data_IF_980860621790
#
_entry.id   IF_980860621790
#
_cell.length_a   1.000
_cell.length_b   1.000
_cell.length_c   1.000
_cell.angle_alpha   90.00
_cell.angle_beta   90.00
_cell.angle_gamma   90.00
#
_symmetry.space_group_name_H-M   'P 1'
#
loop_
_entity.id
_entity.type
_entity.pdbx_description
1 polymer ?
#
# COMPACT_ATOMS: atom_id res chain seq x y z
N UNK A 1 -6.22 -15.13 -21.07
CA UNK A 1 -6.42 -14.79 -19.62
C UNK A 1 -5.69 -13.41 -18.96
N UNK A 2 -5.71 -12.78 -18.13
CA UNK A 2 -5.35 -11.23 -17.64
C UNK A 2 -4.16 -11.87 -16.81
N UNK A 3 -3.53 -11.11 -17.29
CA UNK A 3 -1.80 -11.27 -16.40
C UNK A 3 -2.53 -11.51 -14.99
N UNK A 4 -1.48 -12.15 -14.37
CA UNK A 4 -1.08 -12.32 -12.73
C UNK A 4 -0.37 -11.44 -11.77
N UNK A 5 0.03 -11.11 -13.31
CA UNK A 5 1.28 -9.58 -12.57
C UNK A 5 0.62 -8.55 -11.50
N UNK A 6 1.38 -7.85 -11.59
CA UNK A 6 0.85 -6.28 -10.80
C UNK A 6 2.21 -5.39 -10.44
N UNK A 7 1.81 -4.12 -11.06
CA UNK A 7 2.51 -3.29 -11.44
C UNK A 7 2.09 -2.13 -10.49
N UNK A 8 3.45 -2.01 -9.61
CA UNK A 8 3.14 -1.24 -8.41
C UNK A 8 3.92 0.35 -8.98
N UNK A 9 3.02 1.25 -9.11
CA UNK A 9 3.80 2.87 -9.40
C UNK A 9 3.87 3.64 -8.06
N UNK A 10 5.15 4.24 -7.42
CA UNK A 10 4.96 5.00 -6.50
C UNK A 10 6.46 5.22 -5.82
N UNK A 11 6.28 5.68 -4.68
CA UNK A 11 7.31 5.89 -3.79
C UNK A 11 7.94 5.13 -2.97
N UNK A 12 9.69 5.15 -2.72
CA UNK A 12 10.47 4.86 -2.28
C UNK A 12 11.67 5.49 -2.05
N UNK A 13 10.74 5.60 -0.25
CA UNK A 13 11.82 6.32 0.96
C UNK A 13 13.00 4.78 1.83
N UNK A 14 13.88 6.00 1.77
CA UNK A 14 14.69 5.38 3.15
C UNK A 14 14.11 6.05 4.53
N UNK A 15 13.60 5.18 5.79
CA UNK A 15 13.35 5.76 6.60
C UNK A 15 14.49 5.84 8.14
N UNK A 16 14.57 7.12 7.77
CA UNK A 16 15.70 7.16 9.30
C UNK A 16 14.83 7.53 10.87
N UNK A 17 15.19 6.56 11.78
CA UNK A 17 14.17 6.64 12.81
C UNK A 17 15.37 6.84 13.78
N UNK A 18 15.07 8.09 14.46
CA UNK A 18 15.62 8.20 15.86
C UNK A 18 14.57 7.89 17.02
N UNK A 19 15.03 6.59 18.20
CA UNK A 19 14.32 6.84 19.38
C UNK A 19 14.67 7.85 20.60
N UNK A 20 14.03 8.73 21.49
CA UNK A 20 14.74 9.49 22.51
C UNK A 20 13.79 9.07 23.16
N UNK A 21 13.69 9.69 24.91
CA UNK A 21 13.23 10.23 25.62
C UNK A 21 12.03 10.73 25.45
N UNK A 22 12.28 12.21 24.88
CA UNK A 22 11.14 12.92 24.29
C UNK A 22 11.64 13.63 23.50
N UNK A 23 10.71 14.32 22.74
CA UNK A 23 10.73 15.71 21.75
C UNK A 23 12.28 16.39 22.01
N UNK A 24 12.74 17.11 21.38
CA UNK A 24 13.55 18.53 21.43
C UNK A 24 12.68 19.80 21.19
N UNK A 25 12.62 20.73 21.94
CA UNK A 25 12.46 22.13 21.40
C UNK A 25 13.42 22.32 20.73
N UNK A 26 12.51 24.05 20.19
CA UNK A 26 13.61 24.65 19.33
C UNK A 26 14.55 25.14 19.69
N UNK A 27 15.74 25.18 19.49
CA UNK A 27 17.22 25.20 19.73
C UNK A 27 18.03 24.37 20.75
N UNK A 28 16.71 23.28 21.04
CA UNK A 28 17.97 22.23 22.28
C UNK A 28 18.52 20.99 21.09
N UNK A 29 19.54 21.09 21.91
CA UNK A 29 19.95 19.27 21.63
C UNK A 29 19.69 18.27 22.79
N UNK A 30 18.95 17.22 22.42
CA UNK A 30 19.34 15.87 22.98
C UNK A 30 19.72 14.71 22.38
N UNK A 31 20.23 13.32 23.24
CA UNK A 31 20.83 12.66 23.22
C UNK A 31 19.96 11.53 23.16
N UNK A 32 19.85 10.97 21.30
CA UNK A 32 18.67 9.67 20.30
C UNK A 32 19.45 8.37 21.43
N UNK A 33 18.39 7.68 22.10
CA UNK A 33 18.51 6.31 22.58
C UNK A 33 19.00 5.19 21.50
N UNK A 34 18.55 5.29 19.95
CA UNK A 34 19.00 4.89 18.95
C UNK A 34 18.69 5.06 17.77
N UNK A 35 18.94 4.46 16.72
CA UNK A 35 19.18 4.72 15.21
C UNK A 35 18.86 3.17 14.82
N UNK A 36 18.12 3.68 13.61
CA UNK A 36 17.76 2.42 12.74
C UNK A 36 17.11 3.48 11.02
N UNK A 37 17.49 2.19 10.17
CA UNK A 37 17.62 2.62 8.77
C UNK A 37 16.68 1.52 8.67
N UNK A 38 14.79 2.22 7.29
CA UNK A 38 14.27 1.02 7.34
C UNK A 38 13.90 1.17 5.66
N UNK A 39 13.75 0.69 4.83
CA UNK A 39 13.06 0.89 3.12
C UNK A 39 11.50 0.75 3.72
N UNK A 40 10.63 2.04 3.00
CA UNK A 40 9.80 2.65 3.28
C UNK A 40 9.44 3.23 1.99
N UNK A 41 8.06 4.01 2.10
CA UNK A 41 7.63 4.94 1.17
C UNK A 41 6.48 3.80 0.61
N UNK A 42 4.91 4.24 0.50
CA UNK A 42 4.13 3.55 0.07
C UNK A 42 4.39 2.83 -0.91
N UNK A 43 4.98 2.82 -2.47
CA UNK A 43 5.34 2.08 -3.25
C UNK A 43 6.19 0.75 -3.06
N UNK A 44 7.02 1.27 -2.15
CA UNK A 44 7.41 -0.04 -2.02
C UNK A 44 7.30 -0.54 -0.98
N UNK A 45 6.54 -0.46 -0.05
CA UNK A 45 6.08 -1.41 0.99
C UNK A 45 4.78 -1.84 0.18
N UNK A 46 4.03 -1.62 -0.48
CA UNK A 46 2.93 -1.93 -1.56
C UNK A 46 3.37 -3.33 -2.43
N UNK A 47 4.72 -2.61 -3.08
CA UNK A 47 5.29 -3.74 -3.75
C UNK A 47 5.95 -5.33 -3.11
N UNK A 48 6.48 -4.38 -1.71
CA UNK A 48 7.50 -6.03 -1.12
C UNK A 48 6.16 -6.55 -0.55
N UNK A 49 4.69 -6.02 -0.02
CA UNK A 49 3.95 -6.92 0.58
C UNK A 49 3.28 -7.85 -0.91
N UNK A 50 3.38 -7.34 -1.79
CA UNK A 50 2.55 -8.34 -2.52
C UNK A 50 3.51 -9.22 -3.30
N UNK A 51 4.90 -8.59 -3.05
CA UNK A 51 5.83 -9.97 -3.61
C UNK A 51 5.73 -11.41 -2.56
N UNK A 52 5.53 -11.00 -1.32
CA UNK A 52 5.64 -11.89 0.05
C UNK A 52 4.34 -12.60 0.15
N UNK A 53 2.94 -12.00 -0.60
CA UNK A 53 1.84 -12.57 -0.92
C UNK A 53 1.77 -13.01 -1.99
N UNK A 54 2.88 -13.78 -2.71
CA UNK A 54 2.81 -14.63 -4.16
C UNK A 54 2.82 -13.39 -5.37
N UNK A 55 2.46 -12.23 -5.26
CA UNK A 55 2.61 -11.94 -6.76
C UNK A 55 3.77 -11.60 -7.57
N UNK A 56 3.65 -11.88 -8.64
CA UNK A 56 4.57 -11.04 -9.31
C UNK A 56 4.56 -9.32 -9.77
N UNK A 57 5.49 -9.03 -9.33
CA UNK A 57 5.20 -7.78 -9.00
C UNK A 57 6.56 -6.98 -9.77
N UNK A 58 6.11 -5.64 -10.94
CA UNK A 58 6.92 -4.98 -11.28
C UNK A 58 6.72 -3.49 -10.49
N UNK A 59 7.70 -3.00 -10.02
CA UNK A 59 8.01 -2.08 -9.79
C UNK A 59 8.55 -0.80 -10.39
N UNK A 60 7.26 0.45 -10.56
CA UNK A 60 7.99 1.78 -11.06
C UNK A 60 8.20 2.62 -10.55
N UNK A 61 9.29 3.05 -10.39
CA UNK A 61 9.91 4.48 -9.59
C UNK A 61 11.02 4.87 -9.56
N UNK A 62 11.54 6.02 -8.73
CA UNK A 62 12.72 6.60 -9.35
C UNK A 62 13.62 6.17 -7.58
N UNK A 63 14.96 6.29 -7.92
CA UNK A 63 15.84 6.56 -6.46
C UNK A 63 16.97 7.35 -6.72
N UNK A 64 17.39 8.17 -6.06
CA UNK A 64 18.77 8.61 -5.89
C UNK A 64 20.22 7.82 -6.46
N UNK A 65 20.90 8.37 -6.93
CA UNK A 65 22.06 7.74 -7.88
C UNK A 65 23.46 8.27 -6.33
N UNK A 66 22.63 7.43 -5.10
CA UNK A 66 23.03 7.13 -4.07
C UNK A 66 23.03 6.05 -3.04
N UNK A 67 23.89 6.57 -1.99
CA UNK A 67 23.84 4.99 -1.25
C UNK A 67 22.32 4.55 -0.96
N UNK A 68 22.03 5.19 -0.38
CA UNK A 68 20.66 4.64 -0.30
C UNK A 68 19.51 4.49 -1.71
N UNK A 69 19.84 4.72 -2.48
CA UNK A 69 19.15 4.14 -3.99
C UNK A 69 19.50 2.60 -4.16
N UNK A 70 20.57 2.82 -3.97
CA UNK A 70 21.53 1.05 -4.06
C UNK A 70 20.68 0.09 -3.02
N UNK A 71 20.82 0.71 -1.64
CA UNK A 71 20.16 -0.33 -0.21
C UNK A 71 18.59 -0.44 -0.44
N UNK A 72 18.33 0.09 -1.31
CA UNK A 72 16.71 0.33 -1.58
C UNK A 72 16.50 -0.86 -3.25
N UNK A 73 17.00 -0.75 -3.78
CA UNK A 73 17.15 -1.61 -4.92
C UNK A 73 17.47 -3.28 -4.82
N UNK A 74 18.39 -3.17 -3.68
CA UNK A 74 19.17 -4.47 -3.45
C UNK A 74 17.89 -5.07 -2.32
N UNK A 75 17.54 -4.32 -1.76
CA UNK A 75 16.29 -5.05 -0.98
C UNK A 75 15.16 -5.44 -1.53
N UNK A 76 14.95 -4.22 -2.52
CA UNK A 76 13.48 -5.13 -3.80
C UNK A 76 13.61 -6.39 -4.43
N UNK A 77 15.18 -6.47 -4.50
CA UNK A 77 15.74 -7.51 -5.49
C UNK A 77 15.92 -8.58 -4.58
N UNK A 78 15.98 -8.77 -3.27
CA UNK A 78 15.76 -9.70 -2.09
C UNK A 78 14.46 -10.23 -2.13
N UNK A 79 13.41 -8.83 -1.71
CA UNK A 79 11.85 -9.34 -1.79
C UNK A 79 11.48 -10.40 -3.41
N UNK A 80 12.63 -10.20 -4.51
CA UNK A 80 11.62 -11.34 -5.12
C UNK A 80 11.45 -10.22 -6.60
N UNK A 81 10.83 -8.43 -6.36
CA UNK A 81 10.68 -7.20 -6.99
C UNK A 81 11.26 -7.32 -8.13
N UNK A 82 10.68 -7.09 -9.57
CA UNK A 82 10.96 -6.52 -10.79
C UNK A 82 11.65 -5.11 -10.34
N UNK A 83 12.70 -4.91 -10.43
CA UNK A 83 13.18 -3.09 -10.79
C UNK A 83 13.65 -3.26 -11.72
N UNK A 84 13.51 -3.14 -12.93
CA UNK A 84 13.77 -2.80 -13.77
C UNK A 84 13.27 -1.38 -14.70
N UNK A 85 12.21 -1.05 -14.15
CA UNK A 85 11.17 0.37 -14.08
C UNK A 85 11.55 0.87 -12.94
N UNK A 86 12.95 0.70 -12.47
CA UNK A 86 13.04 2.08 -11.47
C UNK A 86 14.06 2.42 -11.78
N UNK A 87 14.22 3.83 -12.11
CA UNK A 87 15.00 4.95 -12.93
C UNK A 87 16.21 5.34 -11.61
N UNK A 88 17.54 5.65 -12.00
CA UNK A 88 18.25 6.10 -10.71
C UNK A 88 18.42 7.93 -11.62
N UNK A 89 18.68 9.04 -10.79
CA UNK A 89 18.62 9.93 -11.43
C UNK A 89 19.63 10.61 -9.87
N UNK A 90 21.01 11.81 -11.08
CA UNK A 90 21.86 12.43 -10.12
C UNK A 90 21.65 13.49 -9.76
N UNK A 91 20.41 14.19 -9.78
CA UNK A 91 19.43 15.32 -9.80
C UNK A 91 19.39 15.79 -8.10
N UNK A 92 18.65 14.62 -7.77
CA UNK A 92 18.48 15.02 -6.57
C UNK A 92 18.45 13.31 -5.83
N UNK A 93 18.60 13.29 -4.42
CA UNK A 93 18.89 12.42 -3.59
C UNK A 93 17.64 11.50 -3.57
N UNK A 94 17.61 9.90 -3.26
CA UNK A 94 16.87 9.19 -2.78
C UNK A 94 16.04 9.54 -1.84
N UNK A 95 14.47 9.27 -2.07
CA UNK A 95 13.35 9.94 -0.88
C UNK A 95 13.60 9.50 0.70
N UNK A 96 13.32 10.18 1.19
CA UNK A 96 13.67 10.28 2.96
C UNK A 96 12.49 10.42 3.59
N UNK A 97 12.10 9.51 4.50
CA UNK A 97 11.52 10.33 5.69
C UNK A 97 12.17 10.50 7.23
N UNK A 98 12.37 11.28 7.82
CA UNK A 98 13.01 12.01 9.06
C UNK A 98 12.23 11.44 10.24
N UNK A 99 12.40 10.39 11.24
CA UNK A 99 11.19 9.58 11.94
C UNK A 99 11.86 9.84 13.47
N UNK A 100 11.49 10.72 14.76
CA UNK A 100 11.77 10.65 15.39
C UNK A 100 10.76 10.06 16.51
N UNK A 101 11.00 8.76 17.63
CA UNK A 101 10.33 8.52 18.74
C UNK A 101 10.17 8.81 20.09
N UNK A 102 9.55 8.83 20.65
CA UNK A 102 9.49 8.86 21.96
C UNK A 102 9.39 7.97 22.51
N UNK A 103 9.34 7.88 24.28
CA UNK A 103 9.34 6.80 24.64
C UNK A 103 7.95 6.21 25.17
N UNK A 104 7.34 7.29 24.81
CA UNK A 104 5.56 7.10 25.04
C UNK A 104 5.14 5.98 23.68
N UNK A 105 5.95 6.23 22.34
CA UNK A 105 5.51 5.71 21.18
C UNK A 105 4.81 6.57 19.83
N UNK A 106 4.72 7.89 20.46
CA UNK A 106 4.52 9.13 19.34
C UNK A 106 5.86 9.34 18.75
N UNK A 107 5.32 9.72 17.56
CA UNK A 107 6.22 9.77 16.20
C UNK A 107 5.96 11.47 15.74
N UNK A 108 7.07 11.97 15.28
CA UNK A 108 7.09 13.22 14.30
C UNK A 108 7.73 12.84 12.95
N UNK A 109 7.04 13.10 12.45
CA UNK A 109 7.78 12.52 10.63
C UNK A 109 8.08 13.98 9.33
N UNK A 110 9.14 13.69 9.12
CA UNK A 110 9.77 15.18 7.73
C UNK A 110 9.92 14.40 6.85
N UNK A 111 8.78 14.28 5.87
CA UNK A 111 9.46 13.55 4.51
C UNK A 111 10.34 14.59 3.62
N UNK A 112 10.79 14.25 3.09
CA UNK A 112 11.98 14.45 1.69
C UNK A 112 11.80 14.15 0.70
N UNK A 113 10.71 14.55 -0.32
CA UNK A 113 10.33 13.28 -1.34
C UNK A 113 11.40 13.07 -2.40
N UNK A 114 12.32 13.94 -2.41
CA UNK A 114 13.75 13.34 -3.29
C UNK A 114 12.82 13.23 -5.03
N UNK A 115 13.86 11.63 -5.13
CA UNK A 115 13.47 10.91 -6.49
C UNK A 115 12.12 10.78 -6.58
N UNK A 116 11.46 10.75 -5.37
CA UNK A 116 10.04 10.24 -5.89
C UNK A 116 9.42 11.29 -6.64
N UNK A 117 9.58 12.86 -6.39
CA UNK A 117 9.46 13.83 -7.55
C UNK A 117 9.75 13.60 -8.82
N UNK A 118 11.03 13.23 -9.11
CA UNK A 118 11.43 12.45 -10.36
C UNK A 118 10.72 11.84 -11.30
N UNK A 119 9.74 11.02 -10.75
CA UNK A 119 8.56 9.86 -11.58
C UNK A 119 7.38 10.78 -12.29
N UNK A 120 8.06 10.67 -13.15
CA UNK A 120 7.70 11.59 -14.56
C UNK A 120 6.71 10.83 -15.13
N UNK A 121 5.56 11.59 -15.97
CA UNK A 121 4.44 11.10 -17.15
C UNK A 121 5.75 10.31 -17.94
N UNK A 122 7.15 11.02 -18.71
CA UNK A 122 7.75 10.42 -19.25
C UNK A 122 8.48 8.95 -18.77
N UNK A 123 9.01 8.89 -17.70
CA UNK A 123 8.95 7.68 -16.95
C UNK A 123 7.79 6.64 -17.29
N UNK A 124 6.78 7.14 -16.65
CA UNK A 124 5.76 5.95 -16.58
C UNK A 124 5.42 5.85 -18.28
N UNK A 125 5.35 6.36 -19.19
CA UNK A 125 5.88 6.24 -20.48
C UNK A 125 6.90 5.25 -21.22
N UNK A 126 7.85 5.56 -20.55
CA UNK A 126 9.04 4.25 -21.20
C UNK A 126 8.46 3.10 -20.01
N UNK A 127 7.88 2.93 -18.97
CA UNK A 127 7.44 1.53 -18.19
C UNK A 127 6.40 0.71 -18.84
N UNK A 128 5.98 1.18 -19.63
CA UNK A 128 4.65 0.59 -20.39
C UNK A 128 4.79 -0.60 -20.65
N UNK A 129 5.62 -1.18 -20.69
CA UNK A 129 6.00 -2.95 -20.92
C UNK A 129 5.64 -3.52 -19.65
N UNK A 130 5.97 -3.03 -18.41
CA UNK A 130 5.53 -3.04 -16.74
C UNK A 130 3.98 -2.80 -16.77
N UNK A 131 3.62 -1.77 -17.01
CA UNK A 131 1.90 -2.20 -17.33
C UNK A 131 1.34 -2.15 -18.38
N UNK A 132 1.83 -2.74 -19.54
CA UNK A 132 0.93 -3.75 -20.46
C UNK A 132 0.81 -5.43 -19.80
N UNK A 133 1.82 -5.47 -19.20
CA UNK A 133 1.84 -7.04 -19.09
C UNK A 133 1.41 -7.93 -17.46
N UNK A 134 0.52 -6.33 -16.98
CA UNK A 134 0.06 -6.83 -15.64
C UNK A 134 -1.71 -6.68 -15.98
N UNK A 135 -1.76 -7.52 -14.93
CA UNK A 135 -3.68 -7.27 -14.82
C UNK A 135 -3.88 -6.05 -13.83
N UNK A 136 -3.19 -5.99 -12.41
CA UNK A 136 -3.73 -5.52 -11.93
C UNK A 136 -2.63 -4.05 -11.53
N UNK A 137 -2.71 -3.30 -11.59
CA UNK A 137 -1.80 -1.58 -11.05
C UNK A 137 -2.64 -1.20 -9.67
N UNK A 138 -1.35 -0.96 -9.13
CA UNK A 138 -1.45 -0.24 -7.59
C UNK A 138 -0.58 1.62 -7.69
N UNK A 139 -1.51 2.36 -7.01
CA UNK A 139 -1.02 3.72 -7.21
C UNK A 139 -1.50 4.37 -6.33
N UNK A 140 -0.45 5.16 -4.97
CA UNK A 140 -0.69 5.94 -4.12
C UNK A 140 -0.47 7.41 -4.58
N UNK A 141 0.22 8.55 -3.63
CA UNK A 141 -0.25 9.89 -3.32
C UNK A 141 0.93 10.39 -2.85
N UNK A 142 2.34 9.82 -3.18
CA UNK A 142 3.90 10.16 -2.70
C UNK A 142 4.35 10.42 -4.14
N UNK A 143 3.81 10.30 -5.14
CA UNK A 143 4.88 10.71 -6.62
C UNK A 143 3.64 11.62 -7.47
N UNK A 144 4.48 12.41 -8.23
CA UNK A 144 3.40 13.68 -8.63
C UNK A 144 2.04 13.18 -9.50
N UNK A 145 1.36 13.79 -8.84
CA UNK A 145 -0.31 13.68 -9.40
C UNK A 145 -0.29 13.30 -11.00
N UNK A 146 -0.09 14.34 -11.78
CA UNK A 146 0.20 14.15 -13.21
C UNK A 146 0.62 12.71 -13.60
N UNK A 147 1.40 12.24 -13.26
CA UNK A 147 1.87 10.92 -13.24
C UNK A 147 0.88 9.87 -12.62
N UNK A 148 0.60 9.66 -11.51
CA UNK A 148 -0.15 8.83 -11.23
C UNK A 148 -1.56 8.91 -12.24
N UNK A 149 -1.70 9.78 -12.16
CA UNK A 149 -2.93 9.96 -13.24
C UNK A 149 -2.78 9.27 -14.94
N UNK A 150 -1.58 9.78 -15.11
CA UNK A 150 -1.35 9.26 -16.42
C UNK A 150 -1.03 7.84 -16.59
N UNK A 151 -0.60 7.24 -15.59
CA UNK A 151 0.13 5.62 -15.47
C UNK A 151 -1.69 4.73 -15.49
N UNK A 152 -2.55 5.78 -14.58
CA UNK A 152 -3.95 5.52 -14.32
C UNK A 152 -4.54 5.42 -15.39
N UNK A 153 -4.96 6.21 -16.63
CA UNK A 153 -4.95 6.46 -17.91
C UNK A 153 -4.71 5.06 -18.62
N UNK A 154 -3.39 4.77 -18.57
CA UNK A 154 -2.84 3.53 -19.58
C UNK A 154 -3.24 2.61 -18.91
N UNK A 155 -3.15 2.34 -17.63
CA UNK A 155 -3.70 1.20 -16.90
C UNK A 155 -5.31 0.90 -17.46
N UNK A 156 -6.46 1.90 -16.90
CA UNK A 156 -7.90 1.77 -17.41
C UNK A 156 -7.88 1.83 -18.87
N UNK A 157 -6.85 1.87 -20.09
CA UNK A 157 -6.78 2.04 -21.20
C UNK A 157 -5.89 0.25 -21.73
N UNK A 158 -5.69 0.10 -21.57
CA UNK A 158 -4.83 -1.37 -21.11
C UNK A 158 -5.85 -2.35 -20.00
N UNK A 159 -6.83 -2.27 -19.98
CA UNK A 159 -8.04 -2.73 -18.85
C UNK A 159 -7.45 -3.40 -17.59
N UNK A 160 -6.80 -2.76 -17.15
CA UNK A 160 -6.06 -3.30 -15.88
C UNK A 160 -7.01 -2.97 -14.82
N UNK A 161 -7.11 -3.53 -13.99
CA UNK A 161 -7.99 -3.05 -12.61
C UNK A 161 -6.85 -2.04 -11.58
N UNK A 162 -7.43 -0.98 -11.72
CA UNK A 162 -6.50 0.64 -11.15
C UNK A 162 -6.95 0.72 -9.40
N UNK A 163 -6.01 0.48 -8.63
CA UNK A 163 -6.66 0.80 -7.45
C UNK A 163 -5.61 1.57 -6.71
N UNK A 164 -6.13 2.89 -6.13
CA UNK A 164 -6.09 4.25 -5.65
C UNK A 164 -5.57 3.67 -4.31
N UNK A 165 -5.11 3.69 -3.63
CA UNK A 165 -4.71 4.16 -2.15
C UNK A 165 -4.23 5.48 -2.42
N UNK A 166 -5.08 6.54 -1.72
CA UNK A 166 -5.31 7.90 -1.89
C UNK A 166 -4.37 8.76 -0.35
N UNK A 167 -3.49 7.88 -0.17
CA UNK A 167 -2.65 8.43 0.71
C UNK A 167 -1.06 8.60 0.03
N UNK A 168 -0.87 10.05 0.94
CA UNK A 168 -1.53 11.29 1.91
C UNK A 168 -2.39 11.46 1.26
N UNK A 169 -3.61 11.99 1.57
CA UNK A 169 -4.70 12.24 1.14
C UNK A 169 -4.46 14.15 0.54
N UNK A 170 -5.01 14.09 -0.24
CA UNK A 170 -5.37 15.54 -0.82
C UNK A 170 -6.11 15.54 -2.11
N UNK A 171 -6.52 16.90 -2.71
CA UNK A 171 -7.69 16.85 -3.79
C UNK A 171 -7.12 16.03 -5.10
N UNK A 172 -8.37 15.25 -5.19
CA UNK A 172 -8.52 14.85 -6.85
C UNK A 172 -9.43 15.03 -7.57
N UNK A 173 -8.61 15.29 -8.97
CA UNK A 173 -9.38 15.34 -9.80
C UNK A 173 -11.15 14.46 -10.20
N UNK A 174 -11.87 14.94 -10.95
CA UNK A 174 -12.75 14.35 -11.29
C UNK A 174 -12.20 13.16 -12.72
N UNK A 175 -11.50 13.30 -13.04
CA UNK A 175 -10.82 12.60 -14.13
C UNK A 175 -9.79 11.27 -13.09
N UNK A 176 -9.47 11.50 -12.29
CA UNK A 176 -8.69 10.48 -11.08
C UNK A 176 -9.76 9.57 -10.73
N UNK A 177 -11.25 10.10 -10.48
CA UNK A 177 -12.62 8.62 -10.02
C UNK A 177 -12.38 8.45 -11.02
N UNK A 178 -12.58 8.52 -12.20
CA UNK A 178 -13.07 8.13 -13.72
C UNK A 178 -12.08 6.71 -14.00
N UNK A 179 -10.68 6.88 -13.77
CA UNK A 179 -9.68 5.95 -13.88
C UNK A 179 -9.92 4.90 -12.95
N UNK A 180 -10.11 5.13 -11.97
CA UNK A 180 -9.84 3.89 -10.83
C UNK A 180 -11.17 2.64 -10.37
N UNK A 181 -10.55 1.79 -10.85
CA UNK A 181 -11.29 0.82 -10.02
C UNK A 181 -11.92 0.28 -8.88
N UNK A 182 -10.94 0.77 -8.64
CA UNK A 182 -10.88 1.07 -6.76
C UNK A 182 -10.39 1.92 -6.03
N UNK A 183 -10.58 2.91 -4.94
CA UNK A 183 -10.13 3.35 -4.24
C UNK A 183 -9.96 3.22 -2.58
N UNK A 184 -9.45 3.10 -2.04
CA UNK A 184 -9.00 2.57 -0.61
C UNK A 184 -8.42 3.50 0.62
N UNK A 185 -9.56 4.34 0.78
CA UNK A 185 -9.04 5.69 1.55
C UNK A 185 -8.88 4.67 2.90
N UNK A 186 -8.88 5.44 3.92
CA UNK A 186 -8.85 4.84 5.44
C UNK A 186 -10.04 6.37 5.84
N UNK A 187 -10.67 6.48 6.93
CA UNK A 187 -11.59 6.95 7.96
C UNK A 187 -10.95 8.80 7.60
N UNK A 188 -9.79 8.74 7.77
CA UNK A 188 -9.21 9.93 7.75
C UNK A 188 -9.07 10.61 6.19
N UNK A 189 -8.75 9.87 5.60
CA UNK A 189 -8.40 9.79 3.56
C UNK A 189 -9.44 10.13 3.29
N UNK A 190 -10.59 9.22 3.20
CA UNK A 190 -12.08 9.81 2.95
C UNK A 190 -12.67 10.65 3.26
N UNK A 191 -12.55 11.34 5.03
CA UNK A 191 -13.26 12.67 5.60
C UNK A 191 -12.43 14.01 4.72
N UNK A 192 -11.01 13.65 4.48
CA UNK A 192 -10.47 14.50 3.67
C UNK A 192 -11.24 14.55 2.23
N UNK A 193 -10.81 13.29 1.41
CA UNK A 193 -11.52 13.28 0.02
C UNK A 193 -12.81 14.11 -0.02
N UNK A 194 -14.00 13.71 0.86
CA UNK A 194 -15.15 13.99 0.50
C UNK A 194 -15.76 15.52 1.59
N UNK A 195 -15.00 15.72 2.34
CA UNK A 195 -15.41 16.87 3.27
C UNK A 195 -16.89 16.56 4.30
N UNK A 196 -16.53 15.57 4.46
CA UNK A 196 -17.89 14.72 4.65
C UNK A 196 -17.09 13.70 6.42
N UNK A 197 -18.32 14.08 7.20
CA UNK A 197 -18.10 12.86 9.08
C UNK A 197 -17.78 11.49 8.11
N UNK A 198 -17.23 10.63 8.86
CA UNK A 198 -16.74 9.24 8.47
C UNK A 198 -17.18 8.51 9.72
N UNK A 199 -17.18 8.77 10.95
CA UNK A 199 -17.26 8.30 12.29
C UNK A 199 -18.32 7.68 12.63
N UNK A 200 -19.70 7.38 11.90
CA UNK A 200 -20.65 6.32 11.88
C UNK A 200 -20.47 5.42 10.60
N UNK A 201 -21.04 4.12 10.66
CA UNK A 201 -21.31 3.49 9.68
C UNK A 201 -21.98 4.34 8.16
N UNK A 202 -23.02 5.18 8.79
CA UNK A 202 -23.84 5.59 7.76
C UNK A 202 -23.28 6.61 7.10
N UNK A 203 -22.51 7.31 8.21
CA UNK A 203 -21.68 8.71 7.69
C UNK A 203 -20.55 8.13 6.17
N UNK A 204 -20.15 7.48 6.66
CA UNK A 204 -19.00 6.32 6.03
C UNK A 204 -19.61 5.81 4.75
N UNK A 205 -20.78 5.00 4.81
CA UNK A 205 -21.77 4.70 3.55
C UNK A 205 -22.10 5.91 2.82
N UNK A 206 -22.26 7.39 3.12
CA UNK A 206 -23.13 8.45 2.25
C UNK A 206 -21.16 9.02 1.97
N UNK A 207 -20.52 9.09 2.57
CA UNK A 207 -18.98 9.51 2.18
C UNK A 207 -18.60 8.60 1.14
N UNK A 208 -18.54 7.51 1.09
CA UNK A 208 -17.62 6.66 -0.12
C UNK A 208 -18.92 6.39 -1.15
N UNK A 209 -20.61 7.39 -1.05
CA UNK A 209 -21.44 7.12 -2.18
C UNK A 209 -20.65 8.91 -3.24
N UNK A 210 -20.45 9.57 -2.44
CA UNK A 210 -19.74 10.43 -3.11
C UNK A 210 -19.09 9.97 -3.63
N UNK A 211 -17.69 9.63 -3.76
CA UNK A 211 -16.69 8.88 -4.30
C UNK A 211 -17.50 7.93 -5.55
N UNK A 212 -18.20 7.27 -5.38
CA UNK A 212 -18.90 6.39 -6.58
C UNK A 212 -19.44 7.45 -7.73
N UNK A 213 -20.27 8.27 -6.62
CA UNK A 213 -21.46 9.16 -7.87
C UNK A 213 -19.92 10.43 -9.19
N UNK A 214 -18.70 10.36 -8.51
CA UNK A 214 -17.41 10.80 -9.23
C UNK A 214 -17.21 9.76 -9.87
N UNK A 215 -17.26 8.51 -10.48
CA UNK A 215 -16.73 7.93 -11.02
C UNK A 215 -16.76 6.67 -10.91
N UNK A 216 -15.95 6.37 -9.30
CA UNK A 216 -15.08 5.01 -8.93
C UNK A 216 -16.25 4.03 -9.21
N UNK A 217 -15.50 2.94 -9.63
CA UNK A 217 -16.70 1.60 -9.24
C UNK A 217 -17.16 1.14 -8.03
N UNK A 218 -16.09 1.19 -7.44
CA UNK A 218 -15.94 0.63 -5.78
C UNK A 218 -14.97 0.88 -4.70
N UNK A 219 -15.29 1.71 -3.51
CA UNK A 219 -14.76 2.19 -2.40
C UNK A 219 -14.47 0.94 -1.95
N UNK A 220 -13.10 0.83 -1.33
CA UNK A 220 -13.45 -0.13 -0.23
C UNK A 220 -12.47 0.22 0.97
N UNK A 221 -13.18 0.90 1.97
CA UNK A 221 -12.97 2.10 3.22
C UNK A 221 -12.49 1.02 4.37
N UNK A 222 -10.77 1.32 4.52
CA UNK A 222 -10.19 0.87 5.57
C UNK A 222 -10.84 1.51 6.88
N UNK A 223 -10.94 0.39 7.85
CA UNK A 223 -11.63 0.52 8.89
C UNK A 223 -10.61 0.25 10.50
N UNK A 224 -9.63 0.52 10.35
CA UNK A 224 -8.52 -0.19 11.07
C UNK A 224 -9.10 -1.62 11.90
N UNK A 225 -8.98 -1.78 12.81
CA UNK A 225 -9.51 -3.04 14.01
C UNK A 225 -11.30 -3.52 13.61
N UNK A 226 -11.81 -2.76 12.87
CA UNK A 226 -13.06 -2.41 12.78
C UNK A 226 -13.07 -3.33 11.26
N UNK A 227 -11.86 -3.56 10.89
CA UNK A 227 -12.09 -4.59 9.16
C UNK A 227 -12.05 -3.49 8.07
N UNK A 228 -13.00 -3.34 6.97
CA UNK A 228 -13.28 -2.67 6.01
C UNK A 228 -14.94 -3.14 5.60
N UNK A 229 -14.94 -2.29 4.34
CA UNK A 229 -16.53 -1.82 3.93
C UNK A 229 -15.92 -1.56 2.49
N UNK A 230 -16.92 -2.51 1.83
CA UNK A 230 -16.72 -2.27 0.75
C UNK A 230 -18.28 -1.92 -0.01
N UNK A 231 -17.89 -0.74 -0.64
CA UNK A 231 -19.25 0.31 -1.23
C UNK A 231 -18.96 0.12 -2.90
N UNK A 232 -20.38 -0.06 -3.37
CA UNK A 232 -20.69 0.41 -4.74
C UNK A 232 -21.80 0.67 -5.04
N UNK A 233 -22.13 0.86 -6.80
CA UNK A 233 -23.50 1.24 -6.79
C UNK A 233 -24.49 0.12 -6.10
N UNK A 234 -24.60 -0.84 -6.06
CA UNK A 234 -25.28 -1.61 -5.61
C UNK A 234 -25.77 -1.85 -4.31
N UNK A 235 -24.63 -1.17 -3.61
CA UNK A 235 -24.82 -1.00 -1.89
C UNK A 235 -23.90 -1.13 -1.14
N UNK A 236 -23.38 -1.73 -0.12
CA UNK A 236 -22.46 -1.75 0.94
C UNK A 236 -22.43 -3.50 1.72
N UNK A 237 -21.62 -3.47 1.60
CA UNK A 237 -20.83 -5.04 2.58
C UNK A 237 -19.75 -4.83 3.45
N UNK A 238 -19.70 -4.78 4.51
CA UNK A 238 -19.10 -4.96 5.91
C UNK A 238 -18.39 -6.45 5.84
N UNK A 239 -17.01 -6.31 6.24
CA UNK A 239 -15.95 -7.44 6.30
C UNK A 239 -15.03 -7.07 7.73
N UNK A 240 -15.40 -7.80 8.95
CA UNK A 240 -15.11 -7.60 9.83
C UNK A 240 -13.31 -7.62 10.24
N UNK A 241 -12.88 -7.02 11.34
CA UNK A 241 -11.46 -7.36 11.06
C UNK A 241 -10.81 -8.45 11.89
N UNK A 242 -9.77 -8.56 11.61
CA UNK A 242 -9.27 -10.08 12.62
C UNK A 242 -8.31 -9.63 13.94
N UNK A 243 -9.37 -10.54 15.05
CA UNK A 243 -8.24 -9.95 15.91
C UNK A 243 -6.55 -10.59 16.56
N UNK A 244 -6.35 -9.62 16.16
CA UNK A 244 -4.30 -9.93 16.66
C UNK A 244 -4.00 -8.81 17.85
N UNK A 245 -2.93 -8.93 18.82
CA UNK A 245 -2.39 -8.64 19.62
C UNK A 245 -1.12 -7.48 18.78
N UNK A 246 -1.68 -6.55 18.16
CA UNK A 246 -0.99 -5.38 17.76
C UNK A 246 0.19 -4.69 18.51
N UNK A 247 0.79 -4.61 17.79
CA UNK A 247 2.22 -4.04 17.89
C UNK A 247 3.05 -2.35 17.67
N UNK A 248 2.58 -2.94 16.32
CA UNK A 248 2.94 -1.13 15.08
C UNK A 248 1.99 -1.43 14.25
N UNK A 249 1.56 -0.57 13.89
CA UNK A 249 0.47 -0.49 12.98
C UNK A 249 0.80 0.28 11.81
N UNK A 250 2.31 0.63 11.30
CA UNK A 250 2.83 0.98 9.88
C UNK A 250 2.85 0.09 8.76
N UNK A 251 2.31 0.76 7.27
CA UNK A 251 2.32 -0.13 7.08
C UNK A 251 1.39 -1.06 6.60
N UNK A 252 0.34 -1.26 7.71
CA UNK A 252 -0.94 -2.29 7.80
C UNK A 252 -1.93 -1.82 6.23
N UNK A 253 -1.95 -0.25 6.06
CA UNK A 253 -2.78 0.17 5.10
C UNK A 253 -1.95 -0.38 3.47
N UNK A 254 -0.48 -0.32 3.91
CA UNK A 254 0.04 -0.73 2.50
C UNK A 254 -0.15 -2.05 2.05
N UNK A 255 0.22 -3.10 3.07
CA UNK A 255 0.17 -4.53 3.64
C UNK A 255 -1.42 -4.89 2.92
N UNK A 256 -2.73 -4.25 3.50
CA UNK A 256 -4.09 -4.83 3.15
C UNK A 256 -4.41 -3.96 1.47
N UNK A 257 -4.01 -2.90 1.05
CA UNK A 257 -3.47 -2.67 -0.68
C UNK A 257 -3.00 -3.63 -1.25
N UNK A 258 -1.81 -4.21 -1.21
CA UNK A 258 -0.99 -5.41 -1.68
C UNK A 258 -1.64 -6.53 -1.38
N UNK A 259 -2.46 -7.05 -0.11
CA UNK A 259 -2.90 -8.77 -0.61
C UNK A 259 -4.26 -8.64 -1.24
N UNK A 260 -5.12 -7.35 -1.29
CA UNK A 260 -6.13 -6.99 -2.22
C UNK A 260 -6.06 -6.83 -3.67
N UNK A 261 -4.91 -6.27 -4.00
CA UNK A 261 -4.15 -6.41 -5.22
C UNK A 261 -3.81 -8.18 -5.69
N UNK A 262 -3.03 -8.74 -5.18
CA UNK A 262 -2.77 -10.34 -5.53
C UNK A 262 -4.04 -11.00 -5.21
N UNK A 263 -5.24 -10.88 -4.25
CA UNK A 263 -6.34 -11.60 -4.56
C UNK A 263 -7.29 -11.18 -6.46
N UNK A 264 -6.87 -10.31 -6.35
CA UNK A 264 -7.16 -9.79 -7.54
C UNK A 264 -6.71 -9.97 -8.70
N UNK A 265 -5.18 -10.08 -8.52
CA UNK A 265 -4.52 -10.65 -9.82
C UNK A 265 -4.52 -12.41 -10.11
N UNK A 266 -5.30 -12.86 -8.93
CA UNK A 266 -5.33 -14.32 -8.59
C UNK A 266 -7.05 -14.52 -8.72
N UNK A 267 -7.42 -13.15 -9.74
CA UNK A 267 -8.88 -13.91 -9.79
C UNK A 267 -10.08 -14.29 -9.33
N UNK A 268 -9.45 -13.87 -7.94
CA UNK A 268 -10.08 -14.28 -6.37
C UNK A 268 -11.51 -13.52 -7.00
N UNK A 269 -12.42 -14.12 -6.13
CA UNK A 269 -14.31 -13.19 -5.74
C UNK A 269 -13.68 -12.15 -5.11
N UNK A 270 -14.04 -10.53 -5.53
CA UNK A 270 -13.80 -9.81 -4.42
C UNK A 270 -14.14 -9.68 -2.90
N UNK A 271 -15.23 -10.62 -2.52
CA UNK A 271 -15.01 -10.66 -0.94
C UNK A 271 -14.09 -11.40 -0.67
N UNK A 272 -13.36 -12.05 -0.73
CA UNK A 272 -12.27 -13.06 -0.65
C UNK A 272 -11.16 -12.38 -0.57
N UNK A 273 -10.76 -11.57 -1.96
CA UNK A 273 -9.44 -10.70 -1.83
C UNK A 273 -9.56 -9.53 -0.66
N UNK A 274 -10.58 -9.39 -0.81
CA UNK A 274 -11.14 -8.04 0.87
C UNK A 274 -10.61 -8.53 2.13
N UNK A 275 -11.48 -10.22 2.85
CA UNK A 275 -10.62 -11.18 4.00
C UNK A 275 -9.50 -10.98 3.46
N UNK A 276 -9.21 -11.73 2.85
CA UNK A 276 -7.67 -11.46 2.48
C UNK A 276 -6.68 -10.16 2.65
N UNK A 277 -6.64 -9.30 2.09
CA UNK A 277 -6.39 -7.93 2.22
C UNK A 277 -6.87 -7.83 3.97
N UNK A 278 -7.67 -8.13 4.54
CA UNK A 278 -8.08 -7.76 6.40
C UNK A 278 -6.70 -8.56 7.22
N UNK A 279 -6.85 -9.59 6.72
CA UNK A 279 -6.24 -10.60 7.34
C UNK A 279 -4.56 -10.22 7.49
N UNK A 280 -4.15 -9.90 6.42
CA UNK A 280 -2.74 -9.81 6.01
C UNK A 280 -2.62 -8.42 6.42
N UNK A 281 -3.15 -7.32 6.66
CA UNK A 281 -3.18 -6.29 7.38
C UNK A 281 -2.84 -5.95 9.08
N UNK A 282 -4.14 -7.29 9.03
CA UNK A 282 -3.87 -7.62 10.64
C UNK A 282 -2.56 -8.06 11.00
N UNK A 283 -2.39 -8.74 10.48
CA UNK A 283 -0.98 -9.74 10.74
C UNK A 283 0.42 -8.46 10.52
N UNK A 284 0.47 -7.68 9.94
CA UNK A 284 1.40 -6.82 9.78
C UNK A 284 1.65 -5.82 11.07
N UNK A 285 0.46 -5.34 11.43
CA UNK A 285 0.43 -5.06 13.12
C UNK A 285 1.35 -6.15 14.04
N UNK A 286 1.39 -7.52 13.83
CA UNK A 286 1.82 -8.00 14.72
C UNK A 286 3.41 -7.76 15.07
N UNK A 287 4.16 -7.33 14.64
CA UNK A 287 5.49 -7.11 14.90
C UNK A 287 6.04 -6.04 14.18
N UNK A 288 7.11 -5.29 15.05
CA UNK A 288 7.58 -3.85 14.64
C UNK A 288 8.42 -3.64 13.16
N UNK A 289 8.09 -2.50 12.52
CA UNK A 289 8.76 -2.15 11.91
C UNK A 289 7.81 -2.35 10.36
N UNK A 290 7.83 -1.41 9.35
CA UNK A 290 6.99 -1.48 8.13
C UNK A 290 7.06 -2.95 7.49
N UNK A 291 8.11 -3.22 6.37
CA UNK A 291 8.36 -3.81 5.43
C UNK A 291 8.18 -5.04 6.39
N UNK A 292 9.55 -5.48 7.22
CA UNK A 292 9.72 -6.40 8.38
C UNK A 292 8.79 -7.08 9.00
N UNK A 293 7.47 -6.57 8.89
CA UNK A 293 6.14 -7.08 10.10
C UNK A 293 5.34 -7.65 8.63
N UNK A 294 5.51 -7.31 7.34
CA UNK A 294 4.29 -8.16 6.26
C UNK A 294 4.64 -9.39 6.10
N UNK A 295 3.40 -10.14 6.46
CA UNK A 295 3.18 -11.26 6.37
C UNK A 295 2.83 -12.02 5.22
N UNK A 296 3.60 -13.21 4.97
CA UNK A 296 3.39 -13.89 3.35
C UNK A 296 2.16 -14.75 3.20
N UNK A 297 1.79 -14.82 2.07
CA UNK A 297 0.47 -15.78 1.66
C UNK A 297 -0.21 -16.69 2.78
N UNK A 298 0.70 -17.44 2.84
CA UNK A 298 0.47 -18.55 3.81
C UNK A 298 0.09 -18.05 5.33
N UNK A 299 0.50 -16.96 5.86
CA UNK A 299 -0.13 -16.86 7.23
C UNK A 299 -1.22 -16.06 7.16
N UNK A 300 -1.53 -15.39 5.74
CA UNK A 300 -2.70 -14.74 5.91
C UNK A 300 -4.04 -15.48 5.91
N UNK A 301 -3.70 -16.82 4.82
CA UNK A 301 -4.48 -17.41 4.35
C UNK A 301 -4.88 -18.31 5.84
N UNK A 302 -3.91 -18.74 6.62
CA UNK A 302 -4.34 -19.48 7.38
C UNK A 302 -4.68 -18.91 8.68
N UNK A 303 -4.87 -17.21 8.86
CA UNK A 303 -6.13 -16.16 9.18
C UNK A 303 -7.37 -16.01 8.59
N UNK A 304 -7.40 -16.51 7.82
CA UNK A 304 -8.81 -16.49 7.02
C UNK A 304 -9.41 -17.55 7.29
N UNK A 305 -9.17 -18.65 7.12
CA UNK A 305 -9.38 -19.94 7.57
C UNK A 305 -10.11 -20.40 9.10
N UNK A 306 -8.60 -20.01 9.90
CA UNK A 306 -9.00 -20.14 11.78
C UNK A 306 -9.33 -18.73 12.20
N UNK A 307 -9.89 -18.00 12.14
CA UNK A 307 -9.83 -16.23 12.76
C UNK A 307 -9.21 -16.32 14.23
N UNK A 308 -9.84 -17.30 14.91
CA UNK A 308 -9.34 -17.66 16.59
C UNK A 308 -7.79 -18.16 16.36
N UNK A 309 -7.12 -18.53 15.80
CA UNK A 309 -5.82 -19.16 15.85
C UNK A 309 -4.81 -18.43 15.60
N UNK A 310 -4.34 -18.09 16.38
CA UNK A 310 -3.20 -16.56 16.53
C UNK A 310 -1.39 -17.52 15.96
N UNK A 311 -1.72 -19.07 15.89
CA UNK A 311 -0.26 -19.67 15.63
C UNK A 311 -0.31 -20.48 14.28
N UNK A 312 1.02 -19.97 13.51
CA UNK A 312 0.92 -19.88 12.22
C UNK A 312 1.40 -21.75 11.79
N UNK A 313 0.12 -22.04 11.31
CA UNK A 313 -0.21 -23.36 10.60
C UNK A 313 1.03 -23.75 10.20
N UNK A 314 2.16 -24.64 10.66
CA UNK A 314 3.81 -25.48 9.99
C UNK A 314 2.70 -27.21 9.23
N UNK A 315 3.07 -26.54 8.06
CA UNK A 315 3.25 -28.21 7.52
C UNK A 315 2.26 -28.51 6.28
N UNK A 316 0.78 -27.34 5.97
CA UNK A 316 0.05 -27.68 4.98
C UNK A 316 0.48 -27.03 4.02
N UNK A 317 0.61 -27.45 2.03
CA UNK A 317 0.54 -26.60 1.40
C UNK A 317 -0.74 -25.92 0.65
N UNK A 318 -0.87 -24.47 1.43
CA UNK A 318 -1.87 -24.01 1.46
C UNK A 318 -2.19 -23.46 0.17
N UNK A 319 -0.97 -23.16 -0.58
CA UNK A 319 -1.11 -23.22 -2.12
C UNK A 319 -1.58 -23.63 -2.94
N UNK A 320 -1.64 -24.88 -2.70
CA UNK A 320 -2.13 -25.85 -3.89
C UNK A 320 -3.63 -25.81 -2.87
N UNK A 321 -4.07 -25.83 -1.92
CA UNK A 321 -5.27 -26.03 -1.69
C UNK A 321 -5.74 -24.61 -2.13
N UNK A 322 -5.51 -23.30 -1.69
CA UNK A 322 -6.08 -21.90 -2.04
C UNK A 322 -5.84 -22.16 -4.09
N UNK A 323 -5.10 -22.55 -4.47
CA UNK A 323 -5.12 -22.92 -6.19
C UNK A 323 -6.50 -23.46 -6.76
N UNK A 324 -6.36 -24.80 -6.10
CA UNK A 324 -7.60 -25.61 -6.05
C UNK A 324 -8.47 -24.97 -5.80
N UNK A 325 -8.98 -24.30 -5.02
CA UNK A 325 -10.65 -23.80 -4.78
C UNK A 325 -11.14 -22.72 -5.65
N UNK A 326 -9.63 -21.98 -6.41
CA UNK A 326 -9.95 -21.16 -7.35
C UNK A 326 -9.64 -21.49 -8.84
N UNK A 327 -9.11 -22.90 -9.43
CA UNK A 327 -9.42 -22.98 -10.60
C UNK A 327 -10.51 -23.34 -10.83
#
# INVERSE_FOLDING_TARGET
MKSSKICVIGSLNIDLTVTMDRFHQPGETVTGLGFNTFTGGKGGNQAVAAARMGGEVYMVGCVGEDAYGELYLNALKAEGVNTDYVEKTNEVSTGVALIEVDKTGENRIAVVPGANHAVTTDLISRSLNAITDSGVMLLQLETPMPSATHAAAIGKRMGLKVILDPAPAQPLSDAMFLLCDYITPNETELATLTGLPTDTEEDAIFACSKLIKKGVKAVLHKRGPKGAMLVTKDGSRMFPGYRVDAVDTTAAGDTFNAAFAVGLAMDMPVDDAVRLANAAGALSTTAMGAQAAMPDLYSACGLVENPDAMKPLSGRNIMEEFAKKYE
#
